data_IF_598540536170
#
_entry.id   IF_598540536170
#
_cell.length_a   1.000
_cell.length_b   1.000
_cell.length_c   1.000
_cell.angle_alpha   90.00
_cell.angle_beta   90.00
_cell.angle_gamma   90.00
#
_symmetry.space_group_name_H-M   'P 1'
#
loop_
_entity.id
_entity.type
_entity.pdbx_description
1 polymer ?
#
# COMPACT_ATOMS: atom_id res chain seq x y z
N UNK A 1 -10.09 2.05 4.26
CA UNK A 1 -8.54 1.49 3.28
C UNK A 1 -8.89 -0.01 3.35
N UNK A 2 -8.20 -0.21 2.08
CA UNK A 2 -8.48 -1.95 1.79
C UNK A 2 -7.39 -2.14 2.32
N UNK A 3 -6.90 -3.65 2.31
CA UNK A 3 -6.37 -4.44 2.49
C UNK A 3 -5.51 -5.94 2.14
N UNK A 4 -4.86 -6.70 1.95
CA UNK A 4 -4.71 -8.04 1.60
C UNK A 4 -3.37 -8.22 1.86
N UNK A 5 -3.16 -9.58 2.06
CA UNK A 5 -2.19 -10.30 2.52
C UNK A 5 -1.99 -11.58 1.11
N UNK A 6 -0.89 -10.98 0.19
CA UNK A 6 -0.67 -11.90 -1.14
C UNK A 6 0.54 -13.04 0.31
N UNK A 7 0.34 -14.07 -0.78
CA UNK A 7 1.53 -14.79 0.38
C UNK A 7 1.57 -16.36 -0.61
N UNK A 8 2.75 -17.00 -0.65
CA UNK A 8 3.01 -17.56 -1.47
C UNK A 8 3.93 -18.48 -0.85
N UNK A 9 3.81 -20.21 -1.56
CA UNK A 9 4.64 -21.17 -0.57
C UNK A 9 5.75 -20.26 -0.61
N UNK A 10 7.14 -20.58 0.30
CA UNK A 10 8.20 -20.19 -0.10
C UNK A 10 9.25 -18.87 0.18
N UNK A 11 7.77 -17.72 -0.26
CA UNK A 11 8.17 -16.61 -0.65
C UNK A 11 7.70 -15.52 0.77
N UNK A 12 8.14 -14.13 0.91
CA UNK A 12 7.50 -13.54 2.14
C UNK A 12 6.52 -12.77 1.80
N UNK A 13 5.46 -12.76 2.53
CA UNK A 13 3.99 -12.50 2.44
C UNK A 13 4.29 -11.18 2.38
N UNK A 14 3.32 -10.56 1.55
CA UNK A 14 3.50 -8.88 0.29
C UNK A 14 1.62 -8.42 1.36
N UNK A 15 2.16 -7.77 2.18
CA UNK A 15 1.13 -6.47 2.19
C UNK A 15 0.54 -5.92 1.56
N UNK A 16 -0.66 -5.92 1.03
CA UNK A 16 -0.92 -4.62 0.25
C UNK A 16 -2.16 -3.66 0.45
N UNK A 17 -2.05 -2.14 0.97
CA UNK A 17 -3.15 -1.18 1.41
C UNK A 17 -3.37 0.06 0.64
N UNK A 18 -4.30 0.09 0.18
CA UNK A 18 -4.64 1.55 -0.31
C UNK A 18 -5.59 2.14 0.43
N UNK A 19 -5.85 3.47 0.02
CA UNK A 19 -6.95 4.48 0.29
C UNK A 19 -7.74 4.17 -0.25
N UNK A 20 -9.12 3.73 0.15
CA UNK A 20 -10.39 3.66 -0.57
C UNK A 20 -10.92 3.53 -1.52
N UNK A 21 -10.84 5.52 -1.60
CA UNK A 21 -11.01 5.79 -3.25
C UNK A 21 -10.33 5.65 -4.38
N UNK A 22 -9.07 5.00 -4.29
CA UNK A 22 -8.18 4.49 -5.02
C UNK A 22 -8.82 3.13 -5.70
N UNK A 23 -9.16 2.36 -5.17
CA UNK A 23 -9.78 1.00 -5.62
C UNK A 23 -10.25 1.40 -6.65
N UNK A 24 -9.77 0.17 -7.56
CA UNK A 24 -11.14 0.27 -9.27
C UNK A 24 -10.54 1.45 -9.68
N UNK A 25 -9.56 2.65 -9.27
CA UNK A 25 -9.71 3.65 -10.46
C UNK A 25 -8.02 3.13 -11.28
N UNK A 26 -7.57 3.95 -12.29
CA UNK A 26 -6.47 3.79 -12.74
C UNK A 26 -5.96 5.47 -12.63
N UNK A 27 -4.58 5.14 -12.14
CA UNK A 27 -3.51 6.70 -12.25
C UNK A 27 -3.11 6.24 -13.46
N UNK A 28 -2.42 7.62 -13.57
CA UNK A 28 -1.28 8.02 -15.19
C UNK A 28 -0.23 8.45 -14.30
N UNK A 29 0.92 8.22 -14.84
CA UNK A 29 2.01 8.01 -14.45
C UNK A 29 2.71 8.69 -15.87
N UNK A 30 3.19 9.95 -16.99
CA UNK A 30 3.65 9.81 -17.91
C UNK A 30 2.86 9.01 -18.88
N UNK A 31 3.76 8.21 -19.47
CA UNK A 31 2.32 7.17 -20.46
C UNK A 31 2.32 6.10 -19.93
N UNK A 32 2.40 6.22 -18.68
CA UNK A 32 1.96 4.09 -17.75
C UNK A 32 0.74 4.98 -16.97
N UNK A 33 -0.22 3.31 -17.50
CA UNK A 33 -1.36 3.57 -16.79
C UNK A 33 -1.35 2.57 -15.56
N UNK A 34 -1.31 3.02 -14.32
CA UNK A 34 -1.51 2.18 -13.21
C UNK A 34 -2.84 2.02 -12.65
N UNK A 35 -3.52 0.61 -12.54
CA UNK A 35 -4.57 0.56 -12.09
C UNK A 35 -4.47 -0.28 -10.59
N UNK A 36 -5.66 0.68 -10.14
CA UNK A 36 -5.75 0.17 -8.59
C UNK A 36 -6.57 -0.83 -8.30
N UNK A 37 -5.97 -2.46 -8.29
CA UNK A 37 -6.93 -3.74 -8.57
C UNK A 37 -7.62 -4.12 -7.12
N UNK A 38 -8.54 -4.59 -7.39
CA UNK A 38 -8.80 -5.14 -6.31
C UNK A 38 -8.38 -6.63 -6.11
N UNK A 39 -8.00 -7.24 -7.20
CA UNK A 39 -7.04 -8.35 -7.04
C UNK A 39 -5.30 -7.92 -6.27
N UNK A 40 -5.12 -6.96 -6.91
CA UNK A 40 -4.04 -6.74 -5.57
C UNK A 40 -4.19 -6.57 -4.09
N UNK A 41 -5.22 -5.58 -4.12
CA UNK A 41 -5.50 -4.55 -2.80
C UNK A 41 -7.00 -5.07 -2.26
N UNK A 42 -7.51 -6.15 -3.07
CA UNK A 42 -8.67 -6.73 -2.35
C UNK A 42 -9.76 -6.22 -1.96
N UNK A 43 -10.91 -6.73 -1.40
CA UNK A 43 -12.04 -5.85 -1.15
C UNK A 43 -12.25 -6.15 -0.07
N UNK A 44 -11.32 -6.55 1.26
CA UNK A 44 -11.79 -6.04 2.81
C UNK A 44 -11.68 -4.74 3.08
N UNK A 45 -12.37 -4.13 3.49
CA UNK A 45 -12.11 -2.63 4.35
C UNK A 45 -11.85 -2.73 5.49
N UNK A 46 -10.77 -2.06 5.80
CA UNK A 46 -10.31 -1.99 7.36
C UNK A 46 -10.08 -0.76 7.97
N UNK A 47 -10.06 -0.60 8.90
CA UNK A 47 -9.86 0.48 10.09
C UNK A 47 -8.39 0.91 9.72
N UNK A 48 -8.15 2.17 10.14
CA UNK A 48 -6.53 2.46 10.23
C UNK A 48 -5.85 1.93 11.61
N UNK A 49 -6.23 1.53 12.97
CA UNK A 49 -5.71 0.63 13.43
C UNK A 49 -5.78 -0.85 13.17
N UNK A 50 -6.18 -1.24 12.22
CA UNK A 50 -6.78 -2.45 11.92
C UNK A 50 -5.27 -2.43 10.67
N UNK A 51 -4.81 -1.53 9.98
CA UNK A 51 -3.75 -1.38 9.07
C UNK A 51 -2.53 -1.06 9.78
N UNK A 52 -2.29 -0.46 11.40
CA UNK A 52 -1.23 -0.17 11.42
C UNK A 52 -0.85 -1.68 12.73
N UNK A 53 -1.87 -2.49 12.70
CA UNK A 53 -1.47 -3.78 13.49
C UNK A 53 -1.08 -4.42 12.19
N UNK A 54 -1.31 -4.61 11.32
CA UNK A 54 -0.53 -5.44 10.01
C UNK A 54 0.77 -4.63 9.87
N UNK A 55 1.15 -3.44 9.53
CA UNK A 55 2.31 -3.01 9.23
C UNK A 55 3.02 -3.29 10.52
N UNK A 56 2.70 -3.67 11.37
CA UNK A 56 3.74 -3.72 12.78
C UNK A 56 4.23 -5.28 12.06
N UNK A 57 3.63 -6.44 11.55
CA UNK A 57 4.10 -7.69 11.80
C UNK A 57 4.71 -7.92 9.81
N UNK A 58 4.13 -7.48 8.97
CA UNK A 58 4.41 -7.46 7.77
C UNK A 58 5.65 -6.74 7.48
N UNK A 59 6.65 -7.96 6.78
CA UNK A 59 7.97 -7.69 6.19
C UNK A 59 8.05 -6.81 4.60
N UNK A 60 7.05 -7.74 3.58
CA UNK A 60 7.07 -6.52 2.66
C UNK A 60 5.91 -5.42 2.70
N UNK A 61 5.80 -4.34 2.27
CA UNK A 61 4.65 -3.81 2.03
C UNK A 61 4.64 -2.87 0.93
N UNK A 62 3.37 -2.83 0.10
CA UNK A 62 2.51 -2.28 -1.13
C UNK A 62 1.80 -1.54 -0.61
N UNK A 63 2.19 0.06 -0.25
CA UNK A 63 0.97 1.46 0.33
C UNK A 63 0.98 1.89 -1.31
N UNK A 64 -0.40 2.27 -1.20
CA UNK A 64 -0.93 3.54 -2.35
C UNK A 64 -2.11 4.41 -1.38
N UNK A 65 -1.58 5.53 -1.53
CA UNK A 65 -2.78 6.72 -1.28
C UNK A 65 -1.86 7.12 -0.06
N UNK A 66 -2.43 8.44 -0.08
CA UNK A 66 -1.98 9.44 1.02
C UNK A 66 -1.90 8.68 2.10
N UNK A 67 -3.58 8.46 2.95
CA UNK A 67 -3.61 8.16 4.29
C UNK A 67 -3.02 6.69 4.44
N UNK A 68 -2.42 5.88 3.46
CA UNK A 68 -1.60 4.51 3.96
C UNK A 68 -0.31 4.66 3.80
N UNK A 69 -0.27 5.38 3.22
CA UNK A 69 1.66 5.77 3.04
C UNK A 69 1.50 6.64 4.00
N UNK A 70 0.53 8.04 4.54
CA UNK A 70 1.08 9.04 6.57
C UNK A 70 1.40 7.40 7.59
N UNK A 71 -0.01 6.65 7.41
CA UNK A 71 0.68 5.32 8.38
C UNK A 71 1.89 5.13 8.62
N UNK A 72 2.38 4.22 7.33
CA UNK A 72 3.69 3.72 7.69
C UNK A 72 5.09 5.13 7.86
N UNK A 73 4.55 6.13 7.72
CA UNK A 73 5.70 7.38 7.62
C UNK A 73 5.85 7.51 9.27
N UNK A 74 4.10 7.78 10.23
CA UNK A 74 3.62 7.71 11.35
C UNK A 74 4.39 6.69 12.42
N UNK A 75 4.94 4.94 11.71
CA UNK A 75 5.44 4.41 11.88
C UNK A 75 7.09 4.27 12.27
N UNK A 76 7.64 5.11 11.12
CA UNK A 76 8.99 5.22 11.14
C UNK A 76 9.19 4.03 10.08
N UNK A 77 8.36 3.42 9.41
CA UNK A 77 8.62 2.46 8.17
C UNK A 77 8.88 3.17 6.91
N UNK A 78 9.11 4.16 6.52
CA UNK A 78 9.65 5.41 5.69
C UNK A 78 8.83 6.40 5.53
N UNK A 79 9.61 6.83 4.98
CA UNK A 79 10.09 8.47 4.87
C UNK A 79 9.26 9.05 3.42
N UNK A 80 8.90 10.77 3.43
CA UNK A 80 8.18 11.31 2.10
C UNK A 80 9.14 10.75 0.93
N UNK A 81 10.53 10.84 0.89
CA UNK A 81 11.91 10.69 0.77
C UNK A 81 11.55 9.24 -0.50
N UNK A 82 10.85 8.56 0.11
CA UNK A 82 10.97 7.38 -0.33
C UNK A 82 9.83 6.88 -0.64
N UNK A 83 9.40 7.59 -1.07
CA UNK A 83 7.89 8.01 -2.24
C UNK A 83 7.96 8.02 -3.56
N UNK A 84 7.05 7.53 -4.39
CA UNK A 84 7.19 7.34 -6.09
C UNK A 84 5.91 8.11 -5.58
N UNK A 85 5.17 9.59 -6.64
CA UNK A 85 4.54 9.75 -7.11
C UNK A 85 3.67 9.60 -8.07
N UNK A 86 2.44 8.81 -8.12
CA UNK A 86 1.88 8.53 -10.01
C UNK A 86 0.50 9.32 -9.14
N UNK A 87 0.91 10.47 -10.47
CA UNK A 87 0.22 12.15 -10.13
C UNK A 87 0.35 12.58 -9.13
N UNK A 88 -0.69 12.25 -8.68
CA UNK A 88 -0.87 13.12 -7.43
C UNK A 88 -1.00 12.28 -5.97
N UNK A 89 -0.76 10.98 -6.46
CA UNK A 89 -0.70 9.88 -5.07
C UNK A 89 0.39 9.23 -4.91
N UNK A 90 0.67 9.26 -3.55
CA UNK A 90 1.93 8.80 -3.25
C UNK A 90 1.72 7.44 -2.79
N UNK A 91 3.02 6.73 -3.51
CA UNK A 91 3.12 5.22 -3.60
C UNK A 91 4.89 4.81 -3.13
N UNK A 92 4.39 3.76 -2.03
CA UNK A 92 5.82 3.36 -1.57
C UNK A 92 5.95 1.87 -0.97
N UNK A 93 7.36 1.26 -1.39
CA UNK A 93 7.50 -0.51 -1.44
C UNK A 93 8.35 -0.19 -0.24
N UNK A 94 8.24 -1.10 0.95
CA UNK A 94 8.99 -1.00 1.91
C UNK A 94 9.43 -2.53 2.38
N UNK A 95 10.61 -3.02 2.00
CA UNK A 95 11.44 -3.75 2.62
C UNK A 95 11.68 -4.42 4.20
N UNK A 96 11.77 -5.29 4.66
CA UNK A 96 11.89 -5.03 6.22
C UNK A 96 12.92 -6.36 6.24
N UNK A 97 14.16 -6.14 6.94
CA UNK A 97 15.11 -7.11 6.57
C UNK A 97 14.76 -7.83 8.07
#
# INVERSE_FOLDING_TARGET
MFLKFHRSPGLPDVLAVCDAELLNTTLKKGDVNVQISESFYGNLRVTEEEVKEALRKAENINLMGERAVALAIAAGLASRADCIMIGTVPHVQIYRL
#
